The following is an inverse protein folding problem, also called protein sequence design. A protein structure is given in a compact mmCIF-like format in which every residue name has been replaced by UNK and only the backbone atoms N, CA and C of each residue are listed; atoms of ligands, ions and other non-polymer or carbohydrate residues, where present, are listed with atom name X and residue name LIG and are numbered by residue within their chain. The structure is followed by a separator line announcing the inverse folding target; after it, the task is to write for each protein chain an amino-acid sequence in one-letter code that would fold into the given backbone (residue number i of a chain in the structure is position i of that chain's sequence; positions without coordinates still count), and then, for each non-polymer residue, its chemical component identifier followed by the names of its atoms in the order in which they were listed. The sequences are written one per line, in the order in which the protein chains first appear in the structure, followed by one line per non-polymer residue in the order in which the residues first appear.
data_IF_821046445831
#
_entry.id   IF_821046445831
#
_cell.length_a   1.000
_cell.length_b   1.000
_cell.length_c   1.000
_cell.angle_alpha   90.00
_cell.angle_beta   90.00
_cell.angle_gamma   90.00
#
_symmetry.space_group_name_H-M   'P 1'
#
loop_
_entity.id
_entity.type
_entity.pdbx_description
1 polymer ?
#
# COMPACT_ATOMS: atom_id res chain seq x y z
N UNK A 1 -5.63 -4.01 -30.88
CA UNK A 1 -6.08 -3.57 -29.41
C UNK A 1 -5.85 -4.17 -28.49
N UNK A 2 -5.97 -5.67 -28.32
CA UNK A 2 -5.68 -6.52 -27.16
C UNK A 2 -4.37 -6.34 -25.95
N UNK A 3 -3.57 -6.29 -27.11
CA UNK A 3 -1.94 -6.35 -26.87
C UNK A 3 -1.59 -4.89 -26.25
N UNK A 4 -2.00 -3.86 -26.52
CA UNK A 4 -2.16 -2.76 -25.40
C UNK A 4 -3.29 -2.54 -24.20
N UNK A 5 -4.19 -3.23 -23.78
CA UNK A 5 -4.92 -3.62 -23.28
C UNK A 5 -4.07 -4.38 -22.11
N UNK A 6 -3.73 -5.55 -22.12
CA UNK A 6 -2.98 -6.49 -21.54
C UNK A 6 -1.66 -5.73 -21.51
N UNK A 7 -0.85 -5.08 -21.52
CA UNK A 7 0.53 -4.44 -21.58
C UNK A 7 -0.29 -3.14 -20.09
N UNK A 8 -1.03 -2.60 -20.33
CA UNK A 8 -1.46 -1.02 -19.57
C UNK A 8 -2.29 -1.81 -18.22
N UNK A 9 -2.83 -3.19 -18.18
CA UNK A 9 -3.53 -3.73 -17.27
C UNK A 9 -2.09 -4.40 -16.40
N UNK A 10 -1.02 -5.08 -17.12
CA UNK A 10 -0.13 -5.41 -16.21
C UNK A 10 1.13 -4.48 -15.59
N UNK A 11 0.81 -3.51 -16.62
CA UNK A 11 1.90 -2.40 -15.47
C UNK A 11 1.20 -1.77 -14.38
N UNK A 12 -0.04 -1.48 -14.98
CA UNK A 12 -0.86 -1.17 -13.39
C UNK A 12 -1.19 -1.39 -12.05
N UNK A 13 -0.59 -3.56 -12.55
CA UNK A 13 -0.58 -4.23 -11.18
C UNK A 13 0.49 -4.13 -10.83
N UNK A 14 1.66 -4.11 -11.38
CA UNK A 14 2.83 -4.35 -11.13
C UNK A 14 2.91 -2.92 -10.45
N UNK A 15 2.81 -1.43 -10.67
CA UNK A 15 2.97 -0.56 -10.14
C UNK A 15 2.29 -0.64 -8.90
N UNK A 16 1.36 -0.93 -8.50
CA UNK A 16 0.13 -1.02 -7.82
C UNK A 16 0.38 -2.00 -6.52
N UNK A 17 1.43 -3.15 -6.66
CA UNK A 17 1.87 -4.70 -6.13
C UNK A 17 0.48 -4.99 -5.96
N UNK A 18 -0.85 -4.87 -6.86
CA UNK A 18 -1.47 -5.94 -6.67
C UNK A 18 -1.88 -6.64 -7.90
N UNK A 19 -2.16 -7.80 -6.98
CA UNK A 19 -2.71 -9.63 -7.82
C UNK A 19 -4.01 -9.35 -8.38
N UNK A 20 -4.22 -10.33 -9.42
CA UNK A 20 -5.37 -11.50 -10.25
C UNK A 20 -6.18 -11.31 -9.18
N UNK A 21 -6.14 -12.13 -7.98
CA UNK A 21 -6.91 -12.29 -6.87
C UNK A 21 -7.70 -11.50 -5.94
N UNK A 22 -6.75 -10.10 -5.86
CA UNK A 22 -7.20 -8.64 -5.55
C UNK A 22 -8.25 -7.99 -6.24
N UNK A 23 -7.65 -7.82 -7.65
CA UNK A 23 -8.81 -7.46 -8.45
C UNK A 23 -9.75 -8.48 -8.38
N UNK A 24 -10.03 -9.19 -8.68
CA UNK A 24 -11.09 -10.27 -8.84
C UNK A 24 -11.94 -10.19 -7.35
N UNK A 25 -11.69 -10.30 -6.48
CA UNK A 25 -12.28 -9.81 -5.59
C UNK A 25 -13.06 -8.63 -5.58
N UNK A 26 -12.80 -7.79 -6.11
CA UNK A 26 -12.60 -6.38 -5.21
C UNK A 26 -14.06 -5.81 -6.90
N UNK A 27 -13.59 -6.75 -8.07
CA UNK A 27 -14.93 -6.23 -8.62
C UNK A 27 -16.27 -7.82 -8.40
N UNK A 28 -15.83 -8.69 -7.96
CA UNK A 28 -16.94 -9.80 -7.34
C UNK A 28 -17.87 -8.70 -6.10
N UNK A 29 -17.39 -7.67 -5.20
CA UNK A 29 -17.32 -6.87 -4.11
C UNK A 29 -18.49 -5.64 -4.74
N UNK A 30 -18.05 -5.06 -5.93
CA UNK A 30 -18.94 -4.07 -6.61
C UNK A 30 -19.62 -3.90 -7.43
N UNK A 31 -19.62 -5.36 -7.96
CA UNK A 31 -20.70 -6.02 -9.28
C UNK A 31 -20.94 -7.11 -9.38
N UNK A 32 -20.82 -7.61 -8.01
CA UNK A 32 -21.24 -9.06 -7.70
C UNK A 32 -21.05 -10.39 -8.39
N UNK A 33 -21.06 -11.53 -8.25
CA UNK A 33 -20.89 -12.69 -8.64
C UNK A 33 -19.23 -13.34 -8.51
N UNK A 34 -18.93 -14.37 -9.02
CA UNK A 34 -17.61 -14.88 -8.85
C UNK A 34 -16.72 -14.34 -8.80
N UNK A 35 -15.52 -14.39 -7.44
CA UNK A 35 -14.43 -14.02 -7.43
C UNK A 35 -13.50 -14.98 -8.30
N UNK A 36 -13.53 -16.53 -8.36
CA UNK A 36 -13.22 -17.38 -9.22
C UNK A 36 -13.40 -17.46 -10.97
N UNK A 37 -14.85 -16.74 -11.02
CA UNK A 37 -14.84 -16.62 -12.25
C UNK A 37 -14.75 -15.30 -12.86
N UNK A 38 -14.07 -14.08 -12.48
CA UNK A 38 -13.35 -12.74 -12.50
C UNK A 38 -11.77 -13.47 -13.01
N UNK A 39 -11.40 -13.87 -11.88
CA UNK A 39 -9.97 -14.25 -12.14
C UNK A 39 -9.49 -15.22 -13.25
N UNK A 40 -10.74 -16.35 -13.88
CA UNK A 40 -10.68 -16.82 -15.11
C UNK A 40 -10.80 -15.73 -15.83
N UNK A 41 -11.29 -14.93 -16.04
CA UNK A 41 -11.78 -14.27 -17.23
C UNK A 41 -10.23 -13.73 -17.25
N UNK A 42 -9.69 -12.72 -16.23
CA UNK A 42 -8.65 -12.06 -16.04
C UNK A 42 -7.41 -12.79 -16.78
N UNK A 43 -7.07 -13.88 -16.05
CA UNK A 43 -5.96 -14.94 -16.93
C UNK A 43 -6.66 -15.12 -17.90
N UNK A 44 -7.83 -15.32 -18.65
CA UNK A 44 -7.99 -15.33 -20.41
C UNK A 44 -7.46 -14.28 -20.68
N UNK A 45 -8.09 -12.93 -20.82
CA UNK A 45 -7.20 -11.52 -21.05
C UNK A 45 -5.83 -11.38 -21.38
N UNK A 46 -5.23 -11.66 -20.08
CA UNK A 46 -3.74 -11.66 -20.01
C UNK A 46 -2.99 -12.75 -20.62
N UNK A 47 -3.36 -13.89 -21.15
CA UNK A 47 -2.72 -14.64 -21.45
C UNK A 47 -2.79 -15.17 -22.93
N UNK A 48 -4.36 -15.14 -23.44
CA UNK A 48 -4.80 -15.84 -24.71
C UNK A 48 -5.03 -14.64 -25.38
N UNK A 49 -3.68 -14.35 -26.43
CA UNK A 49 -3.71 -13.21 -27.04
C UNK A 49 -4.34 -13.31 -28.74
N UNK A 50 -5.88 -14.86 -28.69
CA UNK A 50 -6.86 -14.38 -29.14
C UNK A 50 -7.93 -14.45 -28.57
N UNK A 51 -7.97 -13.99 -27.15
CA UNK A 51 -9.26 -13.81 -26.65
C UNK A 51 -9.27 -12.27 -26.68
N UNK A 52 -10.73 -11.63 -27.37
CA UNK A 52 -10.74 -10.05 -26.74
C UNK A 52 -12.22 -10.31 -25.87
N UNK A 53 -11.26 -9.40 -25.23
CA UNK A 53 -12.43 -9.05 -24.03
C UNK A 53 -13.23 -7.95 -24.47
N UNK A 54 -14.21 -7.74 -24.15
CA UNK A 54 -15.30 -7.19 -23.58
C UNK A 54 -14.80 -5.56 -23.37
N UNK A 55 -15.05 -4.52 -23.56
CA UNK A 55 -15.29 -3.09 -22.87
C UNK A 55 -15.44 -2.98 -21.58
N UNK A 56 -16.54 -3.60 -21.19
CA UNK A 56 -17.16 -3.72 -19.74
C UNK A 56 -16.28 -4.52 -19.07
N UNK A 57 -15.70 -5.95 -19.11
CA UNK A 57 -14.94 -6.33 -18.89
C UNK A 57 -13.69 -6.04 -18.49
N UNK A 58 -12.76 -4.57 -19.16
CA UNK A 58 -12.00 -4.50 -19.35
C UNK A 58 -11.80 -2.61 -18.28
N UNK A 59 -13.16 -2.67 -18.47
CA UNK A 59 -13.85 -1.12 -17.38
C UNK A 59 -14.21 -1.85 -16.38
N UNK A 60 -14.04 -2.75 -15.90
CA UNK A 60 -14.31 -3.15 -14.69
C UNK A 60 -13.07 -3.15 -14.14
N UNK A 61 -12.09 -4.20 -14.83
CA UNK A 61 -10.85 -4.93 -13.97
C UNK A 61 -9.88 -3.30 -13.76
N UNK A 62 -9.74 -2.20 -15.10
CA UNK A 62 -9.30 -0.99 -14.88
C UNK A 62 -9.90 -0.08 -14.00
N UNK A 63 -11.28 0.15 -13.02
CA UNK A 63 -11.77 0.27 -11.88
C UNK A 63 -11.59 -0.19 -10.91
N UNK A 64 -11.11 -1.15 -10.77
CA UNK A 64 -11.01 -2.15 -9.70
C UNK A 64 -9.27 -1.68 -9.48
N UNK A 65 -8.77 -1.41 -10.58
CA UNK A 65 -7.03 -1.00 -10.12
C UNK A 65 -7.07 0.41 -9.97
N UNK A 66 -8.02 1.23 -10.58
CA UNK A 66 -8.29 2.90 -9.58
C UNK A 66 -8.44 2.94 -8.51
N UNK A 67 -9.59 2.08 -7.92
CA UNK A 67 -9.94 2.09 -6.23
C UNK A 67 -8.86 2.04 -5.57
N UNK A 68 -7.40 1.10 -5.78
CA UNK A 68 -6.51 0.24 -5.44
C UNK A 68 -5.49 1.74 -5.34
N UNK A 69 -5.75 2.79 -6.23
CA UNK A 69 -4.59 3.62 -5.94
C UNK A 69 -5.00 4.57 -4.76
N UNK A 70 -6.58 4.29 -4.73
CA UNK A 70 -6.63 5.47 -3.44
C UNK A 70 -6.93 5.07 -2.34
N UNK A 71 -6.89 3.59 -2.40
CA UNK A 71 -6.17 3.07 -1.17
C UNK A 71 -5.10 3.62 -1.03
N UNK A 72 -4.49 4.41 -0.29
CA UNK A 72 -3.25 4.95 -0.26
C UNK A 72 -3.22 3.55 0.84
N UNK A 73 -1.83 3.09 0.60
CA UNK A 73 -1.66 1.14 1.31
C UNK A 73 -1.90 2.01 2.68
N UNK A 74 -2.49 0.80 3.05
CA UNK A 74 -2.64 0.97 4.88
C UNK A 74 -1.70 1.40 5.60
N UNK A 75 -0.37 0.97 4.98
CA UNK A 75 0.91 0.79 5.40
C UNK A 75 1.14 2.23 5.82
N UNK A 76 0.64 3.27 4.67
CA UNK A 76 1.47 4.05 4.81
C UNK A 76 0.54 5.13 6.13
N UNK A 77 -0.70 4.70 6.36
CA UNK A 77 -1.08 5.28 7.76
C UNK A 77 -0.49 4.37 9.05
N UNK A 78 -0.03 3.65 9.01
CA UNK A 78 0.60 2.56 9.67
C UNK A 78 2.11 3.26 10.14
N UNK A 79 2.90 3.81 8.83
CA UNK A 79 3.60 4.26 8.86
C UNK A 79 3.87 5.34 9.61
N UNK A 80 3.13 6.18 9.21
CA UNK A 80 2.47 7.72 9.56
C UNK A 80 2.76 7.86 11.46
N UNK A 81 2.05 6.71 11.41
CA UNK A 81 1.37 6.52 13.05
C UNK A 81 2.40 6.12 13.85
N UNK A 82 3.60 5.07 13.27
CA UNK A 82 4.62 4.80 13.70
C UNK A 82 5.83 5.74 13.88
N UNK A 83 6.17 6.62 12.53
CA UNK A 83 6.62 7.83 12.81
C UNK A 83 6.43 9.18 13.68
N UNK A 84 5.11 8.92 13.78
CA UNK A 84 4.69 10.02 15.31
C UNK A 84 5.09 9.69 16.23
N UNK A 85 4.76 8.26 16.86
CA UNK A 85 5.30 7.42 17.74
C UNK A 85 7.31 7.74 18.35
N UNK A 86 7.84 7.49 16.97
CA UNK A 86 9.08 7.43 17.48
C UNK A 86 9.77 8.76 17.38
N UNK A 87 8.65 9.93 16.85
CA UNK A 87 9.37 11.22 17.63
C UNK A 87 8.27 11.74 18.96
N UNK A 88 7.72 11.01 19.56
CA UNK A 88 7.51 11.38 20.95
C UNK A 88 8.52 10.61 21.44
N UNK A 89 8.69 9.49 21.61
CA UNK A 89 10.13 8.85 22.19
C UNK A 89 11.33 9.37 21.86
N UNK A 90 11.56 9.98 20.51
CA UNK A 90 13.25 10.83 21.10
C UNK A 90 12.80 12.13 21.51
N UNK A 91 11.86 12.36 21.44
CA UNK A 91 11.66 13.89 22.55
C UNK A 91 11.90 13.34 24.18
N UNK A 92 11.28 11.95 24.33
CA UNK A 92 11.09 12.12 25.86
C UNK A 92 12.81 11.25 26.16
N UNK A 93 13.19 10.91 25.36
CA UNK A 93 14.76 10.72 25.41
C UNK A 93 15.88 11.57 25.61
N UNK A 94 15.50 13.01 24.77
CA UNK A 94 16.25 14.25 24.79
C UNK A 94 15.43 14.71 26.24
N UNK A 95 14.60 14.58 26.63
CA UNK A 95 14.40 15.62 28.00
C UNK A 95 14.71 14.36 28.91
N UNK A 96 15.15 13.79 28.75
CA UNK A 96 15.69 12.34 30.06
C UNK A 96 17.53 13.13 30.11
N UNK A 97 17.98 13.07 28.42
CA UNK A 97 19.34 13.26 28.09
C UNK A 97 19.79 15.05 28.93
N UNK A 98 18.92 15.85 29.24
CA UNK A 98 18.78 16.91 29.26
C UNK A 98 19.17 17.06 31.05
N UNK A 99 17.92 15.90 31.95
CA UNK A 99 18.00 16.11 32.88
C UNK A 99 19.23 15.37 33.80
N UNK A 100 19.61 13.92 32.97
CA UNK A 100 21.01 13.90 33.46
C UNK A 100 22.09 14.47 33.13
N UNK A 101 22.03 15.42 32.23
CA UNK A 101 23.49 16.38 31.58
C UNK A 101 22.92 17.36 33.12
N UNK A 102 22.34 17.59 33.30
CA UNK A 102 22.54 18.79 34.95
C UNK A 102 22.47 17.84 36.07
N UNK A 103 21.77 16.74 35.80
CA UNK A 103 22.48 16.10 37.63
C UNK A 103 23.97 15.93 37.58
N UNK A 104 24.65 15.49 36.52
CA UNK A 104 25.68 15.27 36.12
C UNK A 104 26.94 16.77 36.37
N UNK A 105 26.55 17.89 35.73
CA UNK A 105 27.11 19.13 36.67
C UNK A 105 26.91 19.36 37.73
N UNK A 106 25.61 18.76 38.36
CA UNK A 106 25.36 19.22 40.13
C UNK A 106 26.30 18.25 40.86
N UNK A 107 26.33 17.42 40.49
CA UNK A 107 27.20 16.32 41.31
C UNK A 107 28.70 16.83 40.98
N UNK A 108 29.08 16.92 39.76
CA UNK A 108 30.48 17.69 39.29
C UNK A 108 31.11 18.85 40.47
N UNK A 109 29.51 19.67 40.45
CA UNK A 109 30.09 20.84 41.33
C UNK A 109 29.99 20.62 42.27
N UNK A 110 29.55 19.53 43.37
CA UNK A 110 29.46 19.29 44.47
C UNK A 110 31.23 18.25 44.56
N UNK A 111 31.82 17.46 43.80
CA UNK A 111 33.03 17.11 43.76
C UNK A 111 34.21 17.63 43.85
N UNK A 112 34.47 19.32 43.15
CA UNK A 112 35.24 19.68 43.19
C UNK A 112 35.35 20.23 44.96
N UNK A 113 36.70 19.61 45.29
CA UNK A 113 37.72 19.84 46.26
C UNK A 113 38.90 20.94 46.05
#
# INVERSE_FOLDING_TARGET
MQERVVVVIRELMKLQGVSIRQISAKIAEEHGGSALGYTQQINRILNDPKYEPSFATVEKILSALKFSMWQLPSNLKTIEARLDHLNDEISEIKDTIAQISLAIETISDKCKI
#
